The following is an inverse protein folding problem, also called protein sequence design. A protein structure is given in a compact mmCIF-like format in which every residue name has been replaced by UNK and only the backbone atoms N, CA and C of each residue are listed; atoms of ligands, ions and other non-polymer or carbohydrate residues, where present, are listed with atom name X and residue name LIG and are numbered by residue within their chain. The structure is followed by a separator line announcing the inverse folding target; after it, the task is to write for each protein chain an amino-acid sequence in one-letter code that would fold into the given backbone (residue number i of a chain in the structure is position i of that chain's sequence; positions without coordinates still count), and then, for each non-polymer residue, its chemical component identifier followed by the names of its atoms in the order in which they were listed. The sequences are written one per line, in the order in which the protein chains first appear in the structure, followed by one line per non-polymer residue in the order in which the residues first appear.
data_IF_754741769722
#
_entry.id   IF_754741769722
#
_cell.length_a   1.000
_cell.length_b   1.000
_cell.length_c   1.000
_cell.angle_alpha   90.00
_cell.angle_beta   90.00
_cell.angle_gamma   90.00
#
_symmetry.space_group_name_H-M   'P 1'
#
loop_
_entity.id
_entity.type
_entity.pdbx_description
1 polymer ?
#
# COMPACT_ATOMS: atom_id res chain seq x y z
N UNK A 1 -26.69 9.45 -5.08
CA UNK A 1 -25.03 9.55 -5.10
C UNK A 1 -24.25 9.13 -6.20
N UNK A 2 -23.64 9.30 -6.64
CA UNK A 2 -22.99 8.83 -8.11
C UNK A 2 -21.53 7.73 -7.23
N UNK A 3 -21.60 6.84 -7.93
CA UNK A 3 -20.40 5.72 -7.59
C UNK A 3 -19.07 6.29 -7.75
N UNK A 4 -18.14 6.77 -6.89
CA UNK A 4 -17.06 7.11 -7.17
C UNK A 4 -16.07 6.36 -7.80
N UNK A 5 -15.48 5.00 -7.57
CA UNK A 5 -15.22 4.14 -7.80
C UNK A 5 -16.11 2.70 -8.54
N UNK A 6 -15.99 2.92 -9.54
CA UNK A 6 -16.86 1.62 -10.80
C UNK A 6 -15.82 0.61 -11.01
N UNK A 7 -15.01 0.88 -10.91
CA UNK A 7 -13.38 -0.49 -11.05
C UNK A 7 -12.63 -0.12 -10.13
N UNK A 8 -12.79 -0.85 -8.44
CA UNK A 8 -11.66 -0.47 -8.40
C UNK A 8 -10.35 -1.67 -8.33
N UNK A 9 -10.38 -2.75 -8.87
CA UNK A 9 -9.80 -3.82 -9.53
C UNK A 9 -8.53 -3.58 -11.03
N UNK A 10 -9.29 -2.59 -11.50
CA UNK A 10 -8.63 -1.55 -12.83
C UNK A 10 -7.32 -0.87 -12.80
N UNK A 11 -5.95 -2.11 -12.70
CA UNK A 11 -4.74 -1.26 -12.20
C UNK A 11 -4.74 0.21 -12.71
N UNK A 12 -4.56 0.26 -13.94
CA UNK A 12 -4.47 2.11 -14.49
C UNK A 12 -5.42 3.15 -14.07
N UNK A 13 -6.51 2.71 -13.97
CA UNK A 13 -7.51 3.50 -13.41
C UNK A 13 -7.53 3.84 -11.84
N UNK A 14 -7.65 2.87 -11.35
CA UNK A 14 -7.61 2.92 -9.99
C UNK A 14 -6.81 3.45 -9.10
N UNK A 15 -7.60 4.17 -8.19
CA UNK A 15 -6.84 5.47 -7.26
C UNK A 15 -5.86 4.50 -5.98
N UNK A 16 -6.23 3.72 -5.75
CA UNK A 16 -6.06 2.60 -4.46
C UNK A 16 -5.18 1.05 -4.70
N UNK A 17 -4.63 1.55 -6.15
CA UNK A 17 -3.58 0.14 -6.44
C UNK A 17 -2.48 1.19 -6.69
N UNK A 18 -2.00 2.38 -6.70
CA UNK A 18 -1.36 3.36 -7.03
C UNK A 18 -0.08 3.08 -5.57
N UNK A 19 0.21 2.47 -4.69
CA UNK A 19 1.03 2.28 -4.19
C UNK A 19 0.64 1.13 -2.73
N UNK A 20 1.43 0.42 -2.21
CA UNK A 20 1.53 -0.51 -1.47
C UNK A 20 0.87 -0.02 0.15
N UNK A 21 -0.25 -0.46 0.39
CA UNK A 21 -1.38 -0.05 1.52
C UNK A 21 -1.32 -1.19 2.32
N UNK A 22 -1.31 -1.12 3.94
CA UNK A 22 -2.00 -2.17 4.83
C UNK A 22 -2.58 -1.16 5.89
N UNK A 23 -3.88 -1.28 6.11
CA UNK A 23 -4.49 -0.76 6.81
C UNK A 23 -5.28 -2.03 8.34
N UNK A 24 -5.37 -1.19 9.29
CA UNK A 24 -6.01 -2.41 10.71
C UNK A 24 -5.61 -1.48 11.72
N UNK A 25 -6.63 -2.47 13.14
CA UNK A 25 -6.24 -1.72 14.35
C UNK A 25 -5.10 -2.38 15.10
N UNK A 26 -4.27 -1.91 15.38
CA UNK A 26 -3.76 -2.72 16.30
C UNK A 26 -3.38 -1.97 17.38
N UNK A 27 -3.73 -3.03 18.73
CA UNK A 27 -3.91 -2.64 20.15
C UNK A 27 -4.82 -1.52 20.18
N UNK A 28 -5.76 -1.22 19.59
CA UNK A 28 -7.35 -0.46 18.97
C UNK A 28 -6.88 0.72 18.67
N UNK A 29 -5.82 1.04 18.37
CA UNK A 29 -5.16 2.51 17.41
C UNK A 29 -5.39 1.89 15.62
N UNK A 30 -5.98 2.83 14.88
CA UNK A 30 -6.19 2.70 13.99
C UNK A 30 -4.56 3.34 12.91
N UNK A 31 -4.02 2.07 12.56
CA UNK A 31 -3.19 2.19 11.89
C UNK A 31 -2.67 2.09 10.62
N UNK A 32 -1.87 2.58 9.64
CA UNK A 32 -1.51 2.13 8.25
C UNK A 32 -0.26 2.00 7.96
N UNK A 33 0.40 1.38 7.44
CA UNK A 33 1.55 1.31 6.42
C UNK A 33 1.39 1.75 5.17
N UNK A 34 1.99 2.96 4.84
CA UNK A 34 2.35 3.68 2.97
C UNK A 34 3.51 3.12 2.43
N UNK A 35 3.81 2.29 1.66
CA UNK A 35 5.15 1.96 1.76
C UNK A 35 5.92 1.56 2.78
N UNK A 36 6.77 2.24 2.80
CA UNK A 36 7.62 2.09 4.47
C UNK A 36 6.73 3.33 5.55
N UNK A 37 6.50 4.29 5.33
CA UNK A 37 5.74 4.94 6.42
C UNK A 37 4.65 4.39 7.22
N UNK A 38 4.74 4.36 8.51
CA UNK A 38 3.49 3.56 9.45
C UNK A 38 2.85 5.35 9.96
N UNK A 39 1.28 5.00 9.85
CA UNK A 39 0.33 6.17 10.09
C UNK A 39 -0.21 5.39 11.63
N UNK A 40 0.02 6.41 12.53
CA UNK A 40 -0.83 5.82 13.83
C UNK A 40 -1.52 7.05 14.28
N UNK A 41 -3.22 7.13 13.92
CA UNK A 41 -3.90 7.66 14.13
C UNK A 41 -4.58 7.65 15.30
N UNK A 42 -4.63 8.49 16.42
CA UNK A 42 -4.96 8.66 17.34
C UNK A 42 -5.99 10.35 17.85
N UNK A 43 -6.91 9.82 18.72
CA UNK A 43 -7.99 11.22 18.91
C UNK A 43 -7.04 12.23 19.03
N UNK A 44 -7.51 13.56 17.89
CA UNK A 44 -7.01 14.62 17.22
C UNK A 44 -5.30 14.71 17.03
N UNK A 45 -5.01 14.03 16.79
CA UNK A 45 -3.24 13.77 16.34
C UNK A 45 -3.43 12.13 15.26
N UNK A 46 -2.02 12.71 14.30
CA UNK A 46 -1.27 11.82 14.12
C UNK A 46 0.17 11.53 13.87
N UNK A 47 0.45 10.21 13.76
CA UNK A 47 1.89 9.77 14.01
C UNK A 47 2.66 9.09 12.93
N UNK A 48 3.70 10.00 12.14
CA UNK A 48 4.28 9.15 11.22
C UNK A 48 5.78 8.97 11.56
N UNK A 49 5.95 7.93 11.14
CA UNK A 49 7.20 6.92 11.02
C UNK A 49 7.91 6.47 10.10
N UNK A 50 8.67 6.83 9.31
CA UNK A 50 9.37 5.78 8.47
C UNK A 50 10.43 5.20 8.73
N UNK A 51 9.91 4.01 8.56
CA UNK A 51 10.37 2.07 9.24
C UNK A 51 11.51 2.05 8.19
N UNK A 52 12.90 1.11 8.78
CA UNK A 52 13.18 0.39 8.01
C UNK A 52 12.88 -0.73 7.37
N UNK A 53 13.65 -1.36 6.61
CA UNK A 53 13.33 -2.92 6.20
C UNK A 53 13.00 -4.30 7.42
N UNK A 54 14.14 -3.93 8.64
CA UNK A 54 13.38 -4.65 9.56
C UNK A 54 11.90 -4.60 10.37
N UNK A 55 12.02 -3.10 10.43
CA UNK A 55 11.02 -2.53 11.03
C UNK A 55 9.95 -2.57 10.32
N UNK A 56 9.85 -2.62 9.31
CA UNK A 56 8.91 -2.98 7.99
C UNK A 56 8.73 -4.46 8.18
N UNK A 57 9.35 -5.17 8.25
CA UNK A 57 8.46 -6.88 8.03
C UNK A 57 7.98 -6.95 9.39
N UNK A 58 8.93 -6.68 10.52
CA UNK A 58 7.87 -7.38 11.44
C UNK A 58 6.60 -6.24 12.20
N UNK A 59 6.71 -4.98 11.24
CA UNK A 59 5.30 -4.94 11.17
C UNK A 59 4.24 -5.50 10.68
N UNK A 60 4.79 -5.85 9.28
CA UNK A 60 3.91 -6.75 8.39
C UNK A 60 3.33 -8.05 9.13
N UNK A 61 4.70 -8.75 9.41
CA UNK A 61 4.22 -10.27 9.80
C UNK A 61 3.62 -10.16 11.44
N UNK A 62 4.52 -9.29 12.44
CA UNK A 62 4.07 -9.67 13.48
C UNK A 62 2.96 -9.18 14.49
N UNK A 63 2.82 -7.29 13.30
CA UNK A 63 1.92 -6.24 14.25
C UNK A 63 0.31 -6.65 13.24
N UNK A 64 0.66 -6.46 11.95
CA UNK A 64 -0.12 -6.72 10.97
C UNK A 64 -0.74 -8.32 10.71
N UNK A 65 -0.41 -9.22 11.54
CA UNK A 65 -0.28 -10.71 11.01
C UNK A 65 -0.34 -11.16 9.81
N UNK A 66 0.06 -10.38 8.44
CA UNK A 66 0.61 -11.05 6.92
C UNK A 66 1.17 -11.87 6.93
N UNK A 67 0.84 -12.95 6.45
CA UNK A 67 1.83 -13.86 5.85
C UNK A 67 2.96 -13.10 5.01
N UNK A 68 4.00 -13.71 4.91
CA UNK A 68 5.19 -12.85 4.24
C UNK A 68 5.17 -13.60 2.79
N UNK A 69 4.95 -14.70 2.36
CA UNK A 69 4.65 -14.65 1.31
C UNK A 69 3.74 -13.98 0.43
N UNK A 70 2.69 -14.32 1.16
CA UNK A 70 1.76 -12.80 0.61
C UNK A 70 1.99 -11.60 0.22
N UNK A 71 2.60 -10.91 1.51
CA UNK A 71 3.61 -10.12 1.26
C UNK A 71 4.59 -9.66 -0.19
N UNK A 72 5.36 -10.46 0.25
CA UNK A 72 6.50 -10.55 -0.79
C UNK A 72 5.71 -10.89 -2.62
N UNK A 73 4.79 -11.91 -2.29
CA UNK A 73 3.97 -11.82 -4.11
C UNK A 73 3.53 -10.32 -4.00
N UNK A 74 2.79 -9.88 -3.03
CA UNK A 74 1.95 -8.05 -3.51
C UNK A 74 3.36 -7.36 -4.16
N UNK A 75 4.60 -7.60 -3.43
CA UNK A 75 4.81 -6.84 -3.79
C UNK A 75 5.91 -7.10 -5.27
N UNK A 76 5.85 -8.27 -5.97
CA UNK A 76 5.84 -8.61 -6.86
C UNK A 76 5.18 -8.23 -7.96
N UNK A 77 3.75 -8.75 -7.96
CA UNK A 77 2.59 -8.00 -8.75
C UNK A 77 3.05 -6.41 -8.96
N UNK A 78 2.60 -5.73 -7.39
CA UNK A 78 3.17 -4.53 -7.77
C UNK A 78 4.31 -3.78 -8.60
N UNK A 79 5.35 -4.30 -8.59
CA UNK A 79 6.50 -3.84 -9.49
C UNK A 79 6.23 -4.25 -10.98
N UNK A 80 5.46 -5.41 -11.12
CA UNK A 80 5.28 -5.97 -12.95
C UNK A 80 4.46 -5.18 -13.25
N UNK A 81 3.25 -4.71 -12.61
CA UNK A 81 2.20 -3.90 -12.85
C UNK A 81 2.85 -2.30 -13.42
N UNK A 82 3.45 -2.06 -11.93
CA UNK A 82 4.27 -0.69 -12.33
C UNK A 82 5.17 -0.41 -13.32
N UNK A 83 5.92 -1.48 -13.42
CA UNK A 83 6.77 -1.42 -14.44
C UNK A 83 6.14 -1.39 -16.39
N UNK A 84 5.48 -2.20 -16.09
CA UNK A 84 4.24 -2.28 -17.85
C UNK A 84 3.34 -0.72 -17.95
N UNK A 85 3.40 0.12 -16.67
CA UNK A 85 3.23 1.51 -16.81
C UNK A 85 4.12 2.73 -17.39
N UNK A 86 5.12 2.42 -17.37
CA UNK A 86 6.28 2.87 -17.79
C UNK A 86 6.67 2.97 -19.82
N UNK A 87 5.59 2.28 -19.77
CA UNK A 87 6.07 1.49 -21.31
C UNK A 87 4.76 1.80 -22.24
N UNK A 88 4.63 3.22 -22.84
CA UNK A 88 3.77 3.03 -23.59
C UNK A 88 3.75 5.23 -24.11
N UNK A 89 4.85 5.99 -24.04
CA UNK A 89 5.31 6.98 -25.02
C UNK A 89 5.12 6.28 -26.19
N UNK A 90 4.38 6.46 -27.43
CA UNK A 90 4.22 6.13 -28.61
C UNK A 90 4.92 7.91 -28.75
N UNK A 91 6.22 8.06 -29.52
CA UNK A 91 6.72 9.18 -30.07
C UNK A 91 6.06 8.59 -31.46
N UNK A 92 4.89 8.97 -31.91
CA UNK A 92 5.08 9.64 -33.03
C UNK A 92 5.90 10.50 -33.86
N UNK A 93 7.10 10.47 -34.17
CA UNK A 93 7.27 11.85 -35.29
C UNK A 93 8.85 10.91 -36.27
#
# INVERSE_FOLDING_TARGET
MKELITKSNDWPTSPVLKKIQIFGYIDGIPTSINNNVLKRYFQGKKREESLTSSELNYWITERFCVDKEIYERTIEIFNIKSSNSKGVTHEIE
#
